data_IF_103986378905
#
_entry.id   IF_103986378905
#
_cell.length_a   1.000
_cell.length_b   1.000
_cell.length_c   1.000
_cell.angle_alpha   90.00
_cell.angle_beta   90.00
_cell.angle_gamma   90.00
#
_symmetry.space_group_name_H-M   'P 1'
#
loop_
_entity.id
_entity.type
_entity.pdbx_description
1 polymer ?
#
# COMPACT_ATOMS: atom_id res chain seq x y z
N UNK A 1 0.60 2.20 -9.24
CA UNK A 1 0.65 0.96 -9.86
C UNK A 1 -0.84 -0.25 -9.64
N UNK A 2 -0.50 -1.17 -10.21
CA UNK A 2 -2.01 -1.70 -10.24
C UNK A 2 -2.45 -2.35 -9.12
N UNK A 3 -3.55 -2.25 -8.53
CA UNK A 3 -3.80 -2.23 -6.99
C UNK A 3 -3.83 -4.26 -7.39
N UNK A 4 -4.47 -5.06 -8.33
CA UNK A 4 -4.40 -6.56 -8.37
C UNK A 4 -3.59 -7.11 -7.81
N UNK A 5 -2.27 -6.95 -8.98
CA UNK A 5 -1.16 -7.58 -9.18
C UNK A 5 0.27 -6.69 -8.87
N UNK A 6 0.51 -5.69 -8.58
CA UNK A 6 1.01 -5.13 -8.21
C UNK A 6 1.63 -4.75 -6.79
N UNK A 7 0.26 -4.04 -6.59
CA UNK A 7 0.06 -2.82 -5.30
C UNK A 7 -0.02 -4.44 -4.34
N UNK A 8 -0.86 -5.18 -3.99
CA UNK A 8 -1.53 -5.94 -3.25
C UNK A 8 -0.43 -7.42 -2.67
N UNK A 9 -0.02 -7.80 -3.74
CA UNK A 9 1.24 -8.64 -3.36
C UNK A 9 2.32 -7.99 -2.41
N UNK A 10 2.94 -7.17 -3.21
CA UNK A 10 4.03 -6.73 -2.29
C UNK A 10 3.29 -5.96 -0.66
N UNK A 11 2.37 -4.77 -0.92
CA UNK A 11 1.68 -4.58 0.15
C UNK A 11 1.41 -5.64 1.27
N UNK A 12 1.33 -6.82 0.82
CA UNK A 12 0.95 -8.35 1.89
C UNK A 12 2.23 -8.82 2.68
N UNK A 13 3.50 -9.03 1.48
CA UNK A 13 4.57 -9.17 1.71
C UNK A 13 5.22 -8.31 2.73
N UNK A 14 5.27 -6.86 2.62
CA UNK A 14 5.47 -5.43 3.60
C UNK A 14 4.89 -5.65 4.92
N UNK A 15 3.41 -5.53 4.88
CA UNK A 15 3.13 -6.08 6.09
C UNK A 15 3.50 -7.21 7.49
N UNK A 16 3.52 -8.30 6.50
CA UNK A 16 4.17 -9.31 7.02
C UNK A 16 5.50 -9.61 7.65
N UNK A 17 6.13 -8.48 7.38
CA UNK A 17 7.66 -8.32 7.28
C UNK A 17 7.54 -6.86 8.44
N UNK A 18 6.41 -6.77 8.37
CA UNK A 18 6.23 -5.54 9.89
C UNK A 18 6.40 -4.08 9.34
N UNK A 19 6.30 -4.17 8.03
CA UNK A 19 6.55 -2.59 7.46
C UNK A 19 4.85 -2.13 7.25
N UNK A 20 4.89 -0.83 6.66
CA UNK A 20 3.53 -0.48 6.11
C UNK A 20 3.34 -0.34 4.73
N UNK A 21 1.92 -0.28 4.08
CA UNK A 21 1.67 0.08 2.85
C UNK A 21 0.50 0.61 2.44
N UNK A 22 1.03 1.56 1.89
CA UNK A 22 -0.63 2.59 1.87
C UNK A 22 -0.89 3.24 0.71
N UNK A 23 -2.01 3.90 0.01
CA UNK A 23 -1.82 4.92 -0.87
C UNK A 23 -1.69 6.61 -0.23
N UNK A 24 -1.70 6.79 0.92
CA UNK A 24 -1.38 8.20 1.90
C UNK A 24 -2.76 8.64 2.37
N UNK A 25 -4.10 8.23 2.35
CA UNK A 25 -5.34 7.82 2.94
C UNK A 25 -6.09 6.83 3.32
N UNK A 26 -5.33 5.69 2.57
CA UNK A 26 -5.90 3.83 2.88
C UNK A 26 -4.87 3.30 3.39
N UNK A 27 -4.77 1.97 3.61
CA UNK A 27 -4.05 1.11 3.88
C UNK A 27 -4.23 -0.31 2.53
N UNK A 28 -3.17 -0.07 1.65
CA UNK A 28 -3.44 -1.23 0.49
C UNK A 28 -4.45 -1.88 0.74
N UNK A 29 -4.34 -2.99 1.60
CA UNK A 29 -5.12 -4.54 1.33
C UNK A 29 -6.45 -4.05 2.12
N UNK A 30 -6.96 -3.02 2.04
CA UNK A 30 -8.01 -2.31 3.13
C UNK A 30 -8.79 -2.03 1.46
N UNK A 31 -8.79 -1.84 0.37
CA UNK A 31 -8.85 -1.42 -1.07
C UNK A 31 -9.25 -2.36 -1.45
N UNK A 32 -11.00 -2.73 -1.54
CA UNK A 32 -11.87 -3.07 -2.35
C UNK A 32 -11.97 -2.50 -3.72
N UNK A 33 -11.16 -3.29 -4.76
CA UNK A 33 -10.69 -3.27 -6.11
C UNK A 33 -12.60 -2.89 -7.10
N UNK A 34 -12.82 -2.06 -7.81
CA UNK A 34 -13.35 -1.76 -8.76
C UNK A 34 -13.25 -2.17 -10.18
N UNK A 35 -11.89 -2.71 -10.55
CA UNK A 35 -11.59 -3.18 -11.78
C UNK A 35 -10.45 -4.04 -11.83
N UNK A 36 -10.18 -4.94 -12.71
CA UNK A 36 -9.17 -5.58 -12.74
C UNK A 36 -7.71 -5.25 -12.86
N UNK A 37 -8.03 -3.81 -13.48
CA UNK A 37 -6.73 -3.24 -13.66
C UNK A 37 -6.45 -2.22 -12.82
N UNK A 38 -7.69 -1.72 -12.14
CA UNK A 38 -7.48 -0.36 -11.52
C UNK A 38 -5.71 -0.17 -10.84
N UNK A 39 -5.65 1.02 -11.48
CA UNK A 39 -4.27 2.10 -10.60
C UNK A 39 -4.61 2.23 -9.43
N UNK A 40 -3.89 2.14 -8.58
CA UNK A 40 -3.35 3.18 -6.71
C UNK A 40 -2.55 3.51 -6.99
N UNK A 41 -2.15 4.70 -6.26
CA UNK A 41 -0.93 5.05 -5.80
C UNK A 41 -0.55 4.30 -4.50
N UNK A 42 0.89 4.41 -4.07
CA UNK A 42 1.67 3.35 -3.14
C UNK A 42 2.61 3.80 -2.93
N UNK A 43 2.84 4.26 -1.36
CA UNK A 43 3.72 4.66 -0.32
C UNK A 43 4.15 3.05 0.23
N UNK A 44 5.13 2.44 0.50
CA UNK A 44 5.23 1.07 1.70
C UNK A 44 7.07 1.28 1.45
N UNK A 45 7.29 0.89 3.16
CA UNK A 45 8.22 0.54 3.24
C UNK A 45 8.87 0.41 4.81
N UNK A 46 10.01 0.86 5.24
CA UNK A 46 9.60 0.75 7.17
C UNK A 46 8.81 1.83 7.49
N UNK A 47 8.37 1.17 8.21
CA UNK A 47 6.68 1.82 8.92
C UNK A 47 7.10 3.39 9.85
N UNK A 48 8.35 3.80 10.03
CA UNK A 48 8.85 4.71 10.46
C UNK A 48 9.03 5.81 9.54
N UNK A 49 9.67 5.13 8.22
CA UNK A 49 9.29 6.20 7.08
C UNK A 49 8.12 6.66 6.80
N UNK A 50 7.23 5.22 6.39
CA UNK A 50 5.98 6.24 6.21
C UNK A 50 4.98 6.63 6.97
N UNK A 51 5.06 6.57 8.08
CA UNK A 51 4.36 7.73 8.57
C UNK A 51 4.73 8.65 9.00
N UNK A 52 6.11 9.22 8.67
CA UNK A 52 6.88 10.28 8.71
C UNK A 52 6.19 11.01 7.48
N UNK A 53 6.02 10.26 5.74
CA UNK A 53 5.39 10.65 4.97
C UNK A 53 3.81 11.13 5.19
N UNK A 54 3.05 10.22 6.13
CA UNK A 54 2.00 10.45 6.49
C UNK A 54 1.20 11.94 7.36
N UNK A 55 2.70 12.01 7.89
CA UNK A 55 2.58 13.63 8.82
C UNK A 55 2.38 14.68 8.03
N UNK A 56 2.77 14.31 6.85
CA UNK A 56 3.43 15.95 6.11
C UNK A 56 2.09 16.26 5.02
#
# INVERSE_FOLDING_TARGET
LRLLYECNPIAYVMEKAGGLATTGDKDILDIVPTEIHQKAPVVMGSSEDVQEFLEI
#
